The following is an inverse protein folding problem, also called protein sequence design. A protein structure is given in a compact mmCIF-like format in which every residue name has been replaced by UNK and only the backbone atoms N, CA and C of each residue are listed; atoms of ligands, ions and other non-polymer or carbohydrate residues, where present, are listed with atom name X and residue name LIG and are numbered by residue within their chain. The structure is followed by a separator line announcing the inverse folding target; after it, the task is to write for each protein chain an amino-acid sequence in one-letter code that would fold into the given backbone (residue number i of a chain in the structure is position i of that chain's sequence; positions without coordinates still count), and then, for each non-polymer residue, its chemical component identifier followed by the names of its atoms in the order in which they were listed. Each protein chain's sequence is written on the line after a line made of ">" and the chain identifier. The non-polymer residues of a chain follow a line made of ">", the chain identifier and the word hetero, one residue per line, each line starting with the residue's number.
data_IF_919904025674
#
_entry.id   IF_919904025674
#
_cell.length_a   1.000
_cell.length_b   1.000
_cell.length_c   1.000
_cell.angle_alpha   90.00
_cell.angle_beta   90.00
_cell.angle_gamma   90.00
#
_symmetry.space_group_name_H-M   'P 1'
#
loop_
_entity.id
_entity.type
_entity.pdbx_description
1 polymer ?
#
# COMPACT_ATOMS: atom_id res chain seq x y z
N UNK A 1 58.94 -5.78 -53.72
CA UNK A 1 57.49 -5.20 -53.21
C UNK A 1 56.82 -6.11 -51.99
N UNK A 2 56.98 -5.83 -51.08
CA UNK A 2 55.98 -7.03 -49.95
C UNK A 2 55.21 -5.89 -48.70
N UNK A 3 54.01 -6.08 -49.39
CA UNK A 3 52.88 -5.90 -48.84
C UNK A 3 51.92 -6.49 -47.96
N UNK A 4 52.83 -7.01 -46.85
CA UNK A 4 52.77 -7.44 -45.45
C UNK A 4 51.72 -6.49 -44.41
N UNK A 5 50.00 -6.33 -45.00
CA UNK A 5 49.13 -5.75 -44.32
C UNK A 5 49.53 -6.53 -42.83
N UNK A 6 49.73 -5.76 -41.70
CA UNK A 6 50.00 -7.02 -40.07
C UNK A 6 48.04 -6.43 -40.22
N UNK A 7 47.40 -7.35 -40.11
CA UNK A 7 46.24 -7.63 -39.35
C UNK A 7 46.49 -7.08 -38.22
N UNK A 8 45.97 -6.50 -37.67
CA UNK A 8 45.89 -6.07 -36.04
C UNK A 8 44.77 -6.74 -35.87
N UNK A 9 44.74 -7.56 -34.64
CA UNK A 9 43.92 -8.62 -34.40
C UNK A 9 43.30 -7.78 -33.26
N UNK A 10 42.51 -6.82 -33.57
CA UNK A 10 41.80 -6.18 -32.63
C UNK A 10 40.92 -6.79 -31.48
N UNK A 11 41.32 -7.26 -30.44
CA UNK A 11 40.65 -8.28 -29.55
C UNK A 11 39.58 -7.68 -29.01
N UNK A 12 38.21 -8.01 -29.79
CA UNK A 12 36.92 -7.77 -29.37
C UNK A 12 37.00 -7.46 -28.02
N UNK A 13 37.10 -5.70 -27.13
CA UNK A 13 37.34 -5.67 -25.35
C UNK A 13 35.28 -6.13 -25.02
N UNK A 14 35.69 -7.08 -24.24
CA UNK A 14 34.09 -7.19 -23.12
C UNK A 14 33.48 -5.82 -23.70
N UNK A 15 32.12 -5.67 -24.23
CA UNK A 15 31.43 -4.05 -23.62
C UNK A 15 30.88 -4.59 -22.17
N UNK A 16 31.28 -4.20 -21.34
CA UNK A 16 30.42 -3.86 -19.99
C UNK A 16 29.44 -3.13 -20.06
N UNK A 17 29.10 -2.16 -20.71
CA UNK A 17 28.07 -1.28 -20.76
C UNK A 17 26.54 -1.82 -20.71
N UNK A 18 26.72 -2.85 -21.64
CA UNK A 18 24.94 -3.33 -21.94
C UNK A 18 24.98 -4.53 -20.89
N UNK A 19 26.27 -5.33 -20.04
CA UNK A 19 26.13 -5.54 -18.86
C UNK A 19 25.52 -5.32 -17.73
N UNK A 20 25.80 -3.76 -17.38
CA UNK A 20 25.39 -3.39 -16.11
C UNK A 20 24.09 -2.65 -16.81
N UNK A 21 24.11 -2.24 -17.82
CA UNK A 21 22.31 -1.81 -17.99
C UNK A 21 21.45 -3.08 -17.68
N UNK A 22 22.14 -4.53 -18.34
CA UNK A 22 20.81 -5.40 -17.93
C UNK A 22 20.85 -5.56 -16.13
N UNK A 23 21.85 -5.50 -15.53
CA UNK A 23 21.63 -5.27 -13.84
C UNK A 23 21.00 -4.37 -13.47
N UNK A 24 21.00 -3.10 -14.12
CA UNK A 24 20.93 -1.95 -13.49
C UNK A 24 18.64 -2.32 -13.60
N UNK A 25 18.73 -2.34 -14.60
CA UNK A 25 17.27 -2.98 -15.17
C UNK A 25 16.68 -4.37 -14.05
N UNK A 26 17.48 -4.84 -13.69
CA UNK A 26 16.98 -6.18 -13.05
C UNK A 26 16.88 -5.27 -11.55
N UNK A 27 17.94 -4.42 -10.88
CA UNK A 27 17.90 -4.14 -9.72
C UNK A 27 16.66 -3.01 -9.22
N UNK A 28 16.24 -2.40 -10.56
CA UNK A 28 14.77 -1.49 -10.46
C UNK A 28 13.71 -2.40 -10.30
N UNK A 29 13.54 -3.33 -11.51
CA UNK A 29 12.51 -4.29 -10.77
C UNK A 29 12.53 -4.97 -9.83
N UNK A 30 13.44 -5.39 -9.72
CA UNK A 30 13.36 -6.08 -7.86
C UNK A 30 13.11 -5.25 -6.63
N UNK A 31 13.63 -3.66 -7.44
CA UNK A 31 13.30 -2.71 -5.96
C UNK A 31 11.85 -2.32 -6.25
N UNK A 32 10.97 -2.04 -7.33
CA UNK A 32 9.56 -2.05 -7.77
C UNK A 32 8.42 -3.56 -6.99
N UNK A 33 8.90 -4.56 -7.18
CA UNK A 33 8.68 -5.84 -6.88
C UNK A 33 8.44 -6.27 -5.54
N UNK A 34 9.30 -5.30 -4.68
CA UNK A 34 10.05 -5.58 -3.51
C UNK A 34 8.87 -4.41 -2.86
N UNK A 35 8.79 -3.25 -2.96
CA UNK A 35 8.17 -2.32 -2.50
C UNK A 35 6.00 -2.89 -3.06
N UNK A 36 6.19 -3.34 -3.90
CA UNK A 36 4.56 -4.05 -3.95
C UNK A 36 4.56 -5.11 -3.27
N UNK A 37 5.09 -6.00 -3.30
CA UNK A 37 5.08 -7.08 -2.09
C UNK A 37 4.90 -6.64 -0.46
N UNK A 38 5.76 -5.78 -0.34
CA UNK A 38 5.60 -5.42 1.18
C UNK A 38 4.04 -4.68 1.55
N UNK A 39 3.40 -3.98 0.60
CA UNK A 39 2.10 -3.83 0.39
C UNK A 39 1.05 -4.42 0.67
N UNK A 40 1.16 -6.07 0.15
CA UNK A 40 0.50 -7.08 0.23
C UNK A 40 0.68 -8.28 1.37
N UNK A 41 1.60 -8.04 2.42
CA UNK A 41 1.98 -8.82 3.16
C UNK A 41 1.29 -7.79 5.02
N UNK A 42 0.91 -7.07 4.63
CA UNK A 42 0.19 -6.50 5.68
C UNK A 42 -1.31 -7.11 6.07
N UNK A 43 -1.95 -7.77 5.54
CA UNK A 43 -3.53 -7.95 5.41
C UNK A 43 -3.63 -9.62 5.89
N UNK A 44 -3.05 -10.66 6.62
CA UNK A 44 -3.72 -11.41 6.99
C UNK A 44 -4.67 -11.36 7.45
N UNK A 45 -5.54 -10.35 6.89
CA UNK A 45 -7.25 -10.55 6.78
C UNK A 45 -8.57 -11.69 6.22
N UNK A 46 -8.39 -12.53 6.98
CA UNK A 46 -9.65 -13.01 6.05
C UNK A 46 -10.97 -12.78 6.25
N UNK A 47 -11.39 -12.47 4.85
CA UNK A 47 -12.90 -11.39 4.88
C UNK A 47 -14.16 -12.39 4.33
N UNK A 48 -15.12 -11.37 5.42
CA UNK A 48 -16.82 -12.75 4.84
C UNK A 48 -16.82 -12.35 3.30
N UNK A 49 -17.75 -13.33 2.88
CA UNK A 49 -17.91 -13.16 1.00
C UNK A 49 -19.30 -12.14 1.64
N UNK A 50 -19.10 -11.39 1.44
CA UNK A 50 -20.09 -10.36 1.21
C UNK A 50 -20.21 -10.36 -0.33
N UNK A 51 -20.87 -10.94 -1.24
CA UNK A 51 -21.10 -10.88 -2.84
C UNK A 51 -21.95 -9.29 -2.64
N UNK A 52 -20.79 -8.89 -4.09
CA UNK A 52 -21.48 -7.66 -4.85
C UNK A 52 -21.00 -6.02 -4.05
N UNK A 53 -19.86 -5.97 -3.40
CA UNK A 53 -19.48 -4.48 -3.49
C UNK A 53 -18.35 -4.94 -4.82
N UNK A 54 -18.41 -3.50 -5.62
CA UNK A 54 -17.39 -4.14 -6.69
C UNK A 54 -15.92 -3.15 -5.96
N UNK A 55 -14.78 -3.83 -6.05
CA UNK A 55 -14.11 -3.37 -5.53
C UNK A 55 -13.53 -1.90 -6.59
N UNK A 56 -13.99 -0.94 -5.96
CA UNK A 56 -13.30 0.96 -5.92
C UNK A 56 -12.01 0.53 -5.16
N UNK A 57 -11.30 0.25 -5.97
CA UNK A 57 -9.82 1.10 -5.62
C UNK A 57 -10.20 2.58 -4.01
N UNK A 58 -9.43 2.16 -3.31
CA UNK A 58 -9.71 3.83 -2.80
C UNK A 58 -9.39 4.64 -3.69
N UNK A 59 -10.07 6.09 -3.89
CA UNK A 59 -9.81 6.88 -4.58
C UNK A 59 -8.47 7.57 -3.90
N UNK A 60 -7.27 8.26 -4.67
CA UNK A 60 -6.66 8.55 -4.49
C UNK A 60 -6.60 9.88 -3.22
N UNK A 61 -6.08 9.58 -2.31
CA UNK A 61 -6.23 10.64 -0.73
C UNK A 61 -7.37 10.25 0.41
N UNK A 62 -7.87 8.67 0.19
CA UNK A 62 -9.16 7.88 1.40
C UNK A 62 -7.61 7.99 2.35
N UNK A 63 -8.19 8.62 3.35
CA UNK A 63 -8.10 7.81 4.83
C UNK A 63 -8.11 5.91 4.68
N UNK A 64 -7.13 5.37 4.79
CA UNK A 64 -7.68 3.81 5.07
C UNK A 64 -7.41 3.19 6.33
N UNK A 65 -8.35 2.90 7.10
CA UNK A 65 -8.24 2.39 8.60
C UNK A 65 -8.43 1.02 8.45
N UNK A 66 -8.11 0.03 8.81
CA UNK A 66 -7.64 -0.99 9.45
C UNK A 66 -7.69 -1.70 10.70
N UNK A 67 -8.83 -2.79 10.99
CA UNK A 67 -9.67 -3.20 11.90
C UNK A 67 -9.37 -4.59 11.92
N UNK A 68 -8.22 -5.33 12.37
CA UNK A 68 -7.95 -6.40 13.10
C UNK A 68 -8.94 -6.96 13.70
N UNK A 69 -9.17 -8.93 13.90
CA UNK A 69 -9.95 -9.32 14.45
C UNK A 69 -10.02 -9.54 16.25
N UNK A 70 -8.27 -9.07 16.36
CA UNK A 70 -8.31 -8.57 17.74
C UNK A 70 -8.57 -7.41 18.39
N UNK A 71 -9.15 -6.58 17.16
CA UNK A 71 -9.56 -5.11 18.00
C UNK A 71 -8.81 -3.96 17.31
N UNK A 72 -7.11 -4.29 16.99
CA UNK A 72 -6.46 -3.46 16.88
C UNK A 72 -6.67 -2.51 15.70
N UNK A 73 -6.28 -0.98 15.68
CA UNK A 73 -6.70 -0.36 14.74
C UNK A 73 -5.25 0.16 13.91
N UNK A 74 -5.02 -0.10 12.76
CA UNK A 74 -3.81 0.84 12.04
C UNK A 74 -4.53 1.39 10.85
N UNK A 75 -3.41 2.56 10.81
CA UNK A 75 -3.48 3.55 9.71
C UNK A 75 -2.31 3.82 9.43
N UNK A 76 -2.31 3.84 7.66
CA UNK A 76 -0.61 4.25 7.42
C UNK A 76 0.40 3.22 7.79
N UNK A 77 -0.04 1.77 8.34
CA UNK A 77 1.63 1.00 9.26
C UNK A 77 1.13 1.20 10.40
N UNK A 78 0.98 2.23 11.25
CA UNK A 78 0.92 2.49 12.43
C UNK A 78 -0.33 1.80 12.94
N UNK A 79 -0.08 1.13 14.48
CA UNK A 79 -1.30 0.57 15.65
C UNK A 79 -1.33 2.08 16.00
N UNK A 80 -2.66 2.34 16.34
CA UNK A 80 -3.19 3.41 16.73
C UNK A 80 -4.37 3.28 17.99
N UNK A 81 -4.71 3.75 18.99
CA UNK A 81 -5.08 3.65 19.88
C UNK A 81 -6.49 4.46 19.72
N UNK A 82 -7.97 3.96 20.10
CA UNK A 82 -8.86 5.11 19.53
C UNK A 82 -8.72 6.64 19.83
N UNK A 83 -8.27 6.92 20.73
CA UNK A 83 -7.96 8.34 21.14
C UNK A 83 -7.12 8.43 20.12
N UNK A 84 -6.33 8.48 19.68
CA UNK A 84 -4.76 8.40 18.68
C UNK A 84 -5.63 8.66 16.98
N UNK A 85 -6.74 7.77 16.65
CA UNK A 85 -7.15 7.75 15.65
C UNK A 85 -8.08 8.77 16.11
N UNK A 86 -8.98 9.22 16.90
CA UNK A 86 -9.74 10.51 16.61
C UNK A 86 -8.88 11.66 16.58
N UNK A 87 -7.81 11.92 17.12
CA UNK A 87 -7.02 13.36 17.01
C UNK A 87 -6.61 13.31 15.72
N UNK A 88 -6.11 12.32 14.85
CA UNK A 88 -5.41 11.95 13.55
C UNK A 88 -7.00 12.55 13.03
N UNK A 89 -7.71 12.07 12.77
CA UNK A 89 -9.09 12.36 12.02
C UNK A 89 -9.80 13.81 12.24
N UNK A 90 -9.57 14.17 13.12
CA UNK A 90 -10.16 15.28 13.52
C UNK A 90 -9.24 16.36 12.53
N UNK A 91 -7.65 16.25 12.56
CA UNK A 91 -6.63 17.00 12.38
C UNK A 91 -6.76 16.91 10.35
N UNK A 92 -7.14 15.90 10.32
CA UNK A 92 -7.36 15.72 8.57
C UNK A 92 -9.34 16.23 8.23
N UNK A 93 -9.48 16.55 9.09
CA UNK A 93 -11.23 16.98 8.53
C UNK A 93 -10.98 18.61 8.75
N UNK A 94 -10.03 19.00 9.92
CA UNK A 94 -9.77 20.52 9.67
C UNK A 94 -9.10 21.19 8.31
N UNK A 95 -8.16 20.26 7.96
CA UNK A 95 -7.64 20.47 6.79
C UNK A 95 -8.49 20.23 5.14
N UNK A 96 -9.33 19.11 5.24
CA UNK A 96 -10.13 18.69 4.21
C UNK A 96 -11.80 18.15 4.92
N UNK A 97 -12.76 18.87 4.87
CA UNK A 97 -13.54 19.19 5.37
C UNK A 97 -14.55 17.63 4.74
N UNK A 98 -14.14 17.06 3.41
CA UNK A 98 -14.75 16.30 2.84
C UNK A 98 -14.04 15.07 2.70
N UNK A 99 -12.95 14.63 3.58
CA UNK A 99 -11.80 13.42 3.73
C UNK A 99 -13.26 12.11 3.77
N UNK A 100 -12.39 11.42 2.79
CA UNK A 100 -13.10 10.39 3.32
C UNK A 100 -12.41 9.18 3.67
N UNK A 101 -13.09 8.40 4.62
CA UNK A 101 -12.38 7.43 5.46
C UNK A 101 -12.89 6.12 5.00
N UNK A 102 -12.24 5.22 4.68
CA UNK A 102 -12.93 3.89 4.30
C UNK A 102 -12.18 3.04 5.62
N UNK A 103 -13.61 2.32 5.99
CA UNK A 103 -12.56 1.52 7.37
C UNK A 103 -12.90 -0.15 6.47
N UNK A 104 -11.71 -0.71 6.75
CA UNK A 104 -11.39 -2.40 6.29
C UNK A 104 -11.42 -2.84 8.02
N UNK A 105 -12.37 -3.67 7.81
CA UNK A 105 -12.80 -4.81 8.65
C UNK A 105 -12.10 -6.37 8.35
N UNK A 106 -11.68 -7.08 9.21
CA UNK A 106 -11.37 -8.22 9.85
C UNK A 106 -12.57 -9.49 9.44
N UNK A 107 -12.82 -10.33 8.51
CA UNK A 107 -14.24 -11.52 8.42
C UNK A 107 -14.21 -12.34 10.20
N UNK A 108 -12.97 -12.66 10.34
CA UNK A 108 -13.23 -13.26 11.75
C UNK A 108 -12.91 -12.07 12.94
N UNK A 109 -13.28 -10.45 12.42
CA UNK A 109 -13.28 -9.76 13.54
C UNK A 109 -14.39 -9.57 14.00
N UNK A 110 -14.99 -9.05 15.55
CA UNK A 110 -15.49 -8.76 16.08
C UNK A 110 -16.75 -7.43 15.76
N UNK A 111 -17.77 -7.78 15.40
CA UNK A 111 -18.66 -6.15 14.64
C UNK A 111 -18.40 -5.34 15.46
N UNK A 112 -18.55 -5.14 16.80
CA UNK A 112 -17.84 -4.53 17.86
C UNK A 112 -17.09 -2.96 17.67
N UNK A 113 -16.11 -3.93 17.44
CA UNK A 113 -14.75 -3.26 17.10
C UNK A 113 -14.66 -2.55 15.94
N UNK A 114 -15.59 -2.35 14.64
CA UNK A 114 -15.92 -1.89 13.25
C UNK A 114 -16.67 -0.85 13.70
N UNK A 115 -18.10 -0.86 14.81
CA UNK A 115 -19.11 -0.01 15.35
C UNK A 115 -17.77 1.11 16.80
N UNK A 116 -16.88 0.56 16.97
CA UNK A 116 -15.85 1.55 17.82
C UNK A 116 -15.45 2.58 16.88
N UNK A 117 -15.15 2.08 15.83
CA UNK A 117 -14.31 2.98 15.32
C UNK A 117 -15.12 3.69 14.22
N UNK A 118 -16.43 3.70 14.08
CA UNK A 118 -17.12 4.17 13.36
C UNK A 118 -17.47 5.19 14.45
N UNK A 119 -17.97 4.78 15.53
CA UNK A 119 -17.99 6.06 16.45
C UNK A 119 -16.58 7.21 16.53
N UNK A 120 -15.56 6.91 16.55
CA UNK A 120 -14.43 7.73 16.93
C UNK A 120 -14.37 8.55 15.50
N UNK A 121 -14.84 7.95 14.16
CA UNK A 121 -15.04 8.39 12.72
C UNK A 121 -15.85 9.67 13.21
N UNK A 122 -17.17 9.31 13.61
CA UNK A 122 -18.41 10.25 13.76
C UNK A 122 -18.12 11.30 15.07
N UNK A 123 -17.40 11.08 16.08
CA UNK A 123 -17.47 12.20 16.80
C UNK A 123 -16.02 13.09 15.95
N UNK A 124 -14.71 12.56 15.50
CA UNK A 124 -14.38 13.50 14.53
C UNK A 124 -14.57 14.06 13.42
N UNK A 125 -16.00 13.95 13.44
CA UNK A 125 -16.45 14.91 12.10
C UNK A 125 -16.72 14.45 10.83
N UNK A 126 -15.99 13.18 10.69
CA UNK A 126 -16.01 12.43 9.63
C UNK A 126 -17.43 12.21 8.65
N UNK A 127 -17.92 12.77 7.78
CA UNK A 127 -19.61 12.46 7.18
C UNK A 127 -19.03 11.75 5.85
N UNK A 128 -17.99 11.44 5.28
CA UNK A 128 -18.06 10.52 4.58
C UNK A 128 -17.10 9.18 4.48
N UNK A 129 -18.03 8.13 5.23
CA UNK A 129 -17.39 6.74 5.75
C UNK A 129 -17.68 5.94 4.50
N UNK A 130 -16.83 5.18 3.97
CA UNK A 130 -17.39 3.92 3.52
C UNK A 130 -16.56 2.65 3.50
N UNK A 131 -17.16 1.48 4.02
CA UNK A 131 -16.61 0.35 4.43
C UNK A 131 -15.96 -0.78 3.36
N UNK A 132 -15.10 -1.32 3.43
CA UNK A 132 -14.11 -2.12 2.69
C UNK A 132 -14.03 -3.45 3.17
N UNK A 133 -13.89 -4.73 2.55
CA UNK A 133 -13.55 -5.48 3.35
C UNK A 133 -12.06 -6.05 3.04
N UNK A 134 -10.98 -6.16 3.47
CA UNK A 134 -9.76 -6.99 3.16
C UNK A 134 -10.23 -7.75 2.61
N UNK A 135 -9.23 -8.15 1.13
CA UNK A 135 -9.12 -9.16 0.18
C UNK A 135 -7.70 -10.17 0.60
#
# INVERSE_FOLDING_TARGET
>A
MNLRSRATLQHPGIQLAPLVDVLLLLLIFFLMTWNAARNENELDVKVPKASAAKEKSAPIGDVVVNVKADGNVFVNRRTLSGAELGELLKGLIQLNSEQAVVIRGDEAGAYKNIIGVLNVCTEAGVTNVAFATAK
#
